data_IF_038588574375
#
_entry.id   IF_038588574375
#
_cell.length_a   1.000
_cell.length_b   1.000
_cell.length_c   1.000
_cell.angle_alpha   90.00
_cell.angle_beta   90.00
_cell.angle_gamma   90.00
#
_symmetry.space_group_name_H-M   'P 1'
#
loop_
_entity.id
_entity.type
_entity.pdbx_description
1 polymer ?
#
# COMPACT_ATOMS: atom_id res chain seq x y z
N UNK A 1 11.24 6.61 -13.97
CA UNK A 1 10.22 6.50 -13.44
C UNK A 1 9.07 7.13 -14.04
N UNK A 2 8.78 7.94 -14.59
CA UNK A 2 8.11 8.70 -15.16
C UNK A 2 7.72 7.65 -16.78
N UNK A 3 6.67 8.00 -17.09
CA UNK A 3 5.88 6.94 -18.04
C UNK A 3 5.89 7.47 -19.27
N UNK A 4 5.99 7.02 -20.20
CA UNK A 4 5.95 7.38 -21.83
C UNK A 4 4.73 8.11 -21.95
N UNK A 5 3.59 7.48 -21.63
CA UNK A 5 2.22 7.82 -21.77
C UNK A 5 1.92 9.38 -21.53
N UNK A 6 2.35 10.14 -20.07
CA UNK A 6 2.56 11.02 -19.93
C UNK A 6 3.19 12.32 -20.40
N UNK A 7 3.80 12.01 -21.64
CA UNK A 7 4.01 13.00 -22.60
C UNK A 7 3.08 13.20 -23.72
N UNK A 8 2.74 12.68 -23.81
CA UNK A 8 1.61 12.58 -24.99
C UNK A 8 0.34 13.90 -24.01
N UNK A 9 -0.43 14.69 -24.65
CA UNK A 9 -1.19 16.20 -24.15
C UNK A 9 -2.45 15.13 -23.65
N UNK A 10 -3.03 15.02 -22.95
CA UNK A 10 -4.27 14.49 -21.78
C UNK A 10 -6.09 14.62 -22.78
N UNK A 11 -6.13 13.49 -22.89
CA UNK A 11 -7.28 13.37 -24.03
C UNK A 11 -8.66 12.76 -23.68
N UNK A 12 -9.60 13.54 -22.84
CA UNK A 12 -10.37 12.80 -21.68
C UNK A 12 -11.15 12.06 -22.65
N UNK A 13 -11.32 11.64 -23.54
CA UNK A 13 -12.71 10.75 -24.39
C UNK A 13 -11.30 9.23 -24.65
N UNK A 14 -10.18 9.12 -24.24
CA UNK A 14 -9.09 8.19 -24.68
C UNK A 14 -8.82 8.14 -23.29
N UNK A 15 -8.31 6.61 -22.58
CA UNK A 15 -7.76 5.99 -21.95
C UNK A 15 -6.66 5.30 -22.70
N UNK A 16 -5.35 5.20 -22.07
CA UNK A 16 -4.54 4.42 -22.83
C UNK A 16 -4.48 2.61 -22.34
N UNK A 17 -4.26 2.20 -23.29
CA UNK A 17 -4.09 0.42 -22.68
C UNK A 17 -3.39 -0.49 -21.76
N UNK A 18 -2.40 0.48 -21.66
CA UNK A 18 -1.20 0.30 -20.45
C UNK A 18 -1.35 0.90 -19.34
N UNK A 19 -2.33 2.08 -18.77
CA UNK A 19 -2.58 2.37 -17.77
C UNK A 19 -1.78 2.25 -15.95
N UNK A 20 -1.12 3.12 -15.75
CA UNK A 20 -0.56 2.31 -14.45
C UNK A 20 -0.57 3.54 -13.47
N UNK A 21 -0.47 3.70 -12.51
CA UNK A 21 -0.19 4.83 -11.33
C UNK A 21 1.26 5.06 -11.19
N UNK A 22 1.89 6.19 -10.86
CA UNK A 22 3.31 6.12 -10.62
C UNK A 22 3.73 5.32 -9.50
N UNK A 23 5.02 4.34 -9.37
CA UNK A 23 5.76 3.80 -8.69
C UNK A 23 4.95 3.77 -7.18
N UNK A 24 5.11 4.75 -6.22
CA UNK A 24 5.04 4.75 -4.92
C UNK A 24 3.72 4.75 -4.66
N UNK A 25 2.85 4.60 -5.72
CA UNK A 25 1.23 4.38 -5.66
C UNK A 25 1.12 3.01 -5.72
N UNK A 26 2.00 2.12 -6.50
CA UNK A 26 1.47 0.69 -6.92
C UNK A 26 0.63 -0.04 -5.80
N UNK A 27 1.37 -0.01 -4.30
CA UNK A 27 0.61 -0.84 -3.16
C UNK A 27 -0.45 -0.42 -3.15
N UNK A 28 -0.61 1.16 -3.30
CA UNK A 28 -2.62 1.42 -2.99
C UNK A 28 -3.29 1.17 -4.27
N UNK A 29 -2.83 1.08 -5.73
CA UNK A 29 -3.69 0.67 -6.67
C UNK A 29 -3.72 -1.27 -6.12
N UNK A 30 -2.63 -2.11 -6.01
CA UNK A 30 -2.57 -3.19 -5.78
C UNK A 30 -4.12 -3.99 -4.43
N UNK A 31 -4.00 -3.13 -3.30
CA UNK A 31 -5.20 -2.90 -2.22
C UNK A 31 -6.37 -2.61 -2.80
N UNK A 32 -6.57 -1.53 -4.50
CA UNK A 32 -7.90 -0.86 -4.44
C UNK A 32 -8.33 -2.36 -5.21
N UNK A 33 -7.82 -2.46 -6.06
CA UNK A 33 -8.28 -3.56 -6.98
C UNK A 33 -8.26 -5.56 -6.89
N UNK A 34 -7.95 -5.68 -5.57
CA UNK A 34 -8.25 -6.73 -4.73
C UNK A 34 -9.55 -6.74 -4.52
N UNK A 35 -10.27 -5.49 -3.98
CA UNK A 35 -11.91 -5.86 -3.20
C UNK A 35 -12.34 -5.27 -4.56
N UNK A 36 -13.43 -6.55 -5.20
CA UNK A 36 -14.44 -6.38 -6.18
C UNK A 36 -15.59 -5.67 -5.83
N UNK A 37 -14.90 -4.38 -4.57
CA UNK A 37 -16.09 -3.36 -4.60
C UNK A 37 -16.02 -2.17 -4.25
N UNK A 38 -16.29 -0.94 -5.01
CA UNK A 38 -15.51 0.18 -4.77
C UNK A 38 -15.84 1.49 -3.51
N UNK A 39 -16.62 0.52 -2.72
CA UNK A 39 -16.72 1.71 -1.29
C UNK A 39 -15.79 0.60 -0.66
N UNK A 40 -15.77 -0.92 -0.61
CA UNK A 40 -15.09 -1.98 -0.07
C UNK A 40 -13.38 -1.58 -0.13
N UNK A 41 -13.24 -1.32 -1.44
CA UNK A 41 -11.32 -1.20 -1.89
C UNK A 41 -11.02 0.64 -0.94
N UNK A 42 -12.43 1.40 -1.18
CA UNK A 42 -11.78 2.54 -0.80
C UNK A 42 -11.54 2.38 0.95
N UNK A 43 -12.24 2.00 1.40
CA UNK A 43 -12.40 1.52 2.85
C UNK A 43 -10.55 0.74 3.38
N UNK A 44 -10.48 -0.03 2.64
CA UNK A 44 -9.64 -0.96 2.38
C UNK A 44 -7.98 -0.42 2.36
N UNK A 45 -8.25 1.05 1.30
CA UNK A 45 -6.73 1.91 1.18
C UNK A 45 -6.40 3.01 2.12
N UNK A 46 -7.98 3.58 2.98
CA UNK A 46 -7.83 4.13 4.52
C UNK A 46 -7.48 3.12 5.05
N UNK A 47 -7.71 2.28 5.24
CA UNK A 47 -7.51 1.13 6.68
C UNK A 47 -5.72 0.79 6.36
N UNK A 48 -5.36 0.93 5.31
CA UNK A 48 -4.24 0.81 5.32
C UNK A 48 -2.89 1.59 5.60
N UNK A 49 -3.10 2.96 5.47
CA UNK A 49 -2.69 3.98 6.47
C UNK A 49 -3.19 4.30 7.91
N UNK A 50 -4.01 4.23 8.35
CA UNK A 50 -4.57 4.42 9.43
C UNK A 50 -4.38 3.40 10.41
N UNK A 51 -4.11 1.79 10.30
CA UNK A 51 -3.40 1.50 10.91
C UNK A 51 -1.51 1.43 11.47
N UNK A 52 -0.83 2.28 10.52
CA UNK A 52 0.35 2.86 11.26
C UNK A 52 0.30 3.79 12.64
N UNK A 53 -0.99 4.16 12.81
CA UNK A 53 -1.32 5.10 14.05
C UNK A 53 -2.29 4.40 15.11
N UNK A 54 -2.61 3.31 14.76
CA UNK A 54 -3.10 1.98 15.51
C UNK A 54 -2.27 1.44 16.37
N UNK A 55 -1.05 0.94 15.50
CA UNK A 55 0.17 0.21 15.83
C UNK A 55 1.03 0.57 17.22
N UNK A 56 0.93 1.83 17.52
CA UNK A 56 1.61 2.02 19.32
C UNK A 56 0.66 1.44 20.29
N UNK A 57 -1.01 1.74 20.03
CA UNK A 57 -1.85 1.53 20.77
C UNK A 57 -2.11 0.08 20.98
N UNK A 58 -1.74 -0.71 20.10
CA UNK A 58 -2.06 -2.38 20.44
C UNK A 58 -0.64 -3.20 20.47
N UNK A 59 0.73 -2.00 20.62
CA UNK A 59 1.76 -3.16 20.61
C UNK A 59 1.74 -3.52 22.32
N UNK A 60 1.90 -4.79 22.48
CA UNK A 60 1.84 -5.34 24.06
C UNK A 60 2.89 -5.37 24.60
N UNK A 61 4.22 -5.71 23.94
CA UNK A 61 5.49 -6.10 24.44
C UNK A 61 6.07 -4.95 24.97
N UNK A 62 7.01 -5.23 26.29
CA UNK A 62 7.56 -4.40 26.88
C UNK A 62 8.85 -3.90 26.26
N UNK A 63 9.42 -5.22 25.17
CA UNK A 63 10.64 -4.86 24.72
C UNK A 63 10.33 -3.63 23.46
N UNK A 64 10.45 -2.41 23.11
CA UNK A 64 10.74 -1.44 22.22
C UNK A 64 11.65 -1.94 21.16
N UNK A 65 12.33 -3.05 21.48
CA UNK A 65 13.64 -2.97 20.06
C UNK A 65 13.46 -4.29 19.64
N UNK A 66 13.52 -4.74 18.14
CA UNK A 66 13.27 -5.85 17.21
C UNK A 66 14.72 -6.43 17.36
N UNK A 67 15.43 -6.16 18.02
CA UNK A 67 17.01 -7.12 18.39
C UNK A 67 17.02 -8.64 18.83
N UNK A 68 15.47 -8.61 20.02
CA UNK A 68 15.91 -9.59 21.23
C UNK A 68 14.36 -10.67 20.80
N UNK A 69 13.90 -9.86 19.71
CA UNK A 69 12.24 -10.72 19.13
C UNK A 69 12.50 -11.41 18.30
N UNK A 70 13.22 -12.59 18.38
CA UNK A 70 12.84 -13.43 17.03
C UNK A 70 11.67 -13.38 15.84
N UNK A 71 10.86 -14.32 16.65
CA UNK A 71 9.67 -14.48 16.15
C UNK A 71 9.24 -12.90 15.41
N UNK A 72 9.14 -11.95 16.23
CA UNK A 72 8.56 -10.55 15.96
C UNK A 72 9.36 -9.81 14.70
N UNK A 73 10.66 -10.25 14.41
CA UNK A 73 11.31 -9.78 13.40
C UNK A 73 11.21 -10.95 12.27
N UNK A 74 11.27 -12.00 12.33
CA UNK A 74 10.61 -12.95 11.28
C UNK A 74 8.83 -11.97 10.09
N UNK A 75 8.04 -11.96 11.37
CA UNK A 75 6.49 -11.22 10.85
C UNK A 75 6.86 -9.96 10.51
N UNK A 76 7.68 -8.83 11.32
CA UNK A 76 8.20 -7.26 10.43
C UNK A 76 9.19 -7.36 8.90
N UNK A 77 9.79 -8.40 8.85
CA UNK A 77 10.44 -8.45 7.51
C UNK A 77 9.84 -9.58 6.52
N UNK A 78 8.22 -10.45 7.03
CA UNK A 78 7.43 -10.76 5.88
C UNK A 78 6.60 -9.88 5.28
N UNK A 79 6.54 -8.67 6.72
CA UNK A 79 5.34 -7.69 6.27
C UNK A 79 6.21 -6.75 5.44
N UNK A 80 7.08 -6.28 5.47
CA UNK A 80 8.25 -5.64 4.27
C UNK A 80 8.22 -5.96 3.00
N UNK A 81 7.95 -7.57 2.59
CA UNK A 81 8.27 -8.30 1.51
C UNK A 81 7.09 -8.61 0.65
N UNK A 82 5.74 -7.84 1.33
CA UNK A 82 5.06 -8.14 1.37
C UNK A 82 4.28 -6.52 0.09
#
# INVERSE_FOLDING_TARGET
>A
LGDPDNFTPANPLVTPPHIKPEWYFLFAYTILRSIPNKLGGVLALLLSILILFIAPLIHTSKQRTLAFRPIVKIFFWTLVAD
#
